data_IF_215064838369
#
_entry.id   IF_215064838369
#
_cell.length_a   1.000
_cell.length_b   1.000
_cell.length_c   1.000
_cell.angle_alpha   90.00
_cell.angle_beta   90.00
_cell.angle_gamma   90.00
#
_symmetry.space_group_name_H-M   'P 1'
#
loop_
_entity.id
_entity.type
_entity.pdbx_description
1 polymer ?
#
# COMPACT_ATOMS: atom_id res chain seq x y z
N UNK A 1 7.38 -19.09 10.14
CA UNK A 1 6.79 -18.55 8.43
C UNK A 1 8.38 -19.27 8.29
N UNK A 2 8.76 -19.62 7.21
CA UNK A 2 10.40 -19.70 6.54
C UNK A 2 10.76 -18.52 5.63
N UNK A 3 11.16 -17.66 5.94
CA UNK A 3 11.34 -15.98 5.73
C UNK A 3 12.60 -16.11 4.43
N UNK A 4 13.83 -17.00 4.86
CA UNK A 4 14.70 -17.73 3.57
C UNK A 4 14.17 -18.14 2.55
N UNK A 5 13.15 -19.07 2.61
CA UNK A 5 12.50 -19.58 1.28
C UNK A 5 11.39 -18.44 0.36
N UNK A 6 11.10 -17.84 1.55
CA UNK A 6 9.82 -16.82 0.87
C UNK A 6 10.54 -15.87 0.16
N UNK A 7 11.81 -15.28 0.33
CA UNK A 7 12.66 -14.41 -0.37
C UNK A 7 13.27 -14.91 -1.27
N UNK A 8 13.18 -16.35 -1.09
CA UNK A 8 13.81 -17.14 -2.59
C UNK A 8 12.80 -16.84 -3.67
N UNK A 9 11.17 -17.55 -3.18
CA UNK A 9 10.25 -17.56 -4.06
C UNK A 9 9.88 -16.55 -4.58
N UNK A 10 9.83 -15.18 -4.24
CA UNK A 10 9.88 -13.94 -4.62
C UNK A 10 11.32 -13.46 -6.03
N UNK A 11 12.18 -14.44 -5.68
CA UNK A 11 13.25 -14.34 -6.94
C UNK A 11 14.68 -13.37 -6.34
N UNK A 12 14.93 -12.92 -5.21
CA UNK A 12 15.43 -12.22 -4.47
C UNK A 12 16.98 -12.90 -4.30
N UNK A 13 17.57 -12.77 -5.67
CA UNK A 13 19.26 -12.98 -5.57
C UNK A 13 20.18 -12.04 -4.53
N UNK A 14 21.16 -12.63 -4.28
CA UNK A 14 22.68 -11.93 -4.07
C UNK A 14 22.90 -10.89 -2.73
N UNK A 15 23.38 -9.61 -3.10
CA UNK A 15 23.50 -8.85 -2.34
C UNK A 15 22.37 -8.33 -1.59
N UNK A 16 20.90 -8.28 -2.09
CA UNK A 16 19.90 -7.59 -1.75
C UNK A 16 19.23 -8.74 -0.87
N UNK A 17 19.63 -10.22 -0.90
CA UNK A 17 19.04 -11.12 -0.59
C UNK A 17 18.73 -10.55 1.64
N UNK A 18 19.98 -10.44 2.24
CA UNK A 18 20.14 -10.32 3.39
C UNK A 18 19.39 -8.92 4.13
N UNK A 19 19.23 -7.83 3.31
CA UNK A 19 18.83 -7.03 3.68
C UNK A 19 16.94 -6.93 3.32
N UNK A 20 16.34 -8.28 2.67
CA UNK A 20 15.34 -8.72 2.67
C UNK A 20 15.18 -9.61 4.05
N UNK A 21 15.90 -10.42 3.78
CA UNK A 21 15.87 -11.11 5.06
C UNK A 21 15.87 -10.25 6.42
N UNK A 22 16.51 -9.37 6.81
CA UNK A 22 16.59 -8.29 8.08
C UNK A 22 15.45 -7.86 7.94
N UNK A 23 15.03 -7.02 6.67
CA UNK A 23 14.10 -6.40 6.83
C UNK A 23 12.48 -6.93 7.05
N UNK A 24 12.15 -8.26 6.68
CA UNK A 24 11.18 -8.68 6.91
C UNK A 24 11.03 -9.56 8.35
N UNK A 25 12.38 -9.78 9.23
CA UNK A 25 12.59 -10.41 10.44
C UNK A 25 12.29 -9.45 11.02
N UNK A 26 12.62 -8.13 10.99
CA UNK A 26 11.96 -6.46 11.82
C UNK A 26 10.35 -6.63 11.34
N UNK A 27 9.96 -6.91 10.78
CA UNK A 27 8.60 -6.90 10.12
C UNK A 27 7.89 -7.26 11.54
N UNK A 28 8.60 -8.95 11.54
CA UNK A 28 7.41 -10.02 12.40
C UNK A 28 8.05 -9.04 13.01
N UNK A 29 8.80 -8.98 14.26
CA UNK A 29 8.83 -8.09 15.42
C UNK A 29 7.80 -6.86 15.87
N UNK A 30 8.17 -5.87 14.76
CA UNK A 30 7.50 -4.56 14.61
C UNK A 30 6.01 -5.08 14.87
N UNK A 31 5.05 -5.71 14.03
CA UNK A 31 4.00 -5.74 13.71
C UNK A 31 3.80 -7.08 14.55
N UNK A 32 4.49 -7.87 15.26
CA UNK A 32 3.73 -9.10 16.00
C UNK A 32 2.73 -9.26 16.66
N UNK A 33 1.34 -9.64 16.39
CA UNK A 33 0.32 -9.95 16.39
C UNK A 33 -1.00 -8.99 16.05
N UNK A 34 -0.36 -7.65 15.30
CA UNK A 34 -0.93 -7.05 14.58
C UNK A 34 -1.82 -7.27 13.22
N UNK A 35 -0.92 -8.45 12.59
CA UNK A 35 -1.42 -8.86 11.26
C UNK A 35 -0.84 -10.74 10.99
N UNK A 36 -1.82 -11.26 10.53
CA UNK A 36 -1.36 -12.58 10.65
C UNK A 36 -0.36 -12.86 9.44
N UNK A 37 0.35 -13.99 9.70
CA UNK A 37 2.04 -14.38 8.74
C UNK A 37 1.45 -14.62 7.19
N UNK A 38 -0.28 -14.82 7.17
CA UNK A 38 -0.14 -15.14 5.74
C UNK A 38 -0.63 -13.23 5.09
N UNK A 39 -1.26 -12.14 5.93
CA UNK A 39 -0.51 -10.79 5.81
C UNK A 39 0.58 -10.35 5.02
N UNK A 40 1.16 -10.79 5.98
CA UNK A 40 2.44 -10.34 5.92
C UNK A 40 3.83 -10.73 4.55
N UNK A 41 3.21 -12.40 4.61
CA UNK A 41 3.91 -12.92 3.23
C UNK A 41 3.24 -12.19 2.04
N UNK A 42 1.85 -12.04 2.03
CA UNK A 42 1.20 -11.41 0.63
C UNK A 42 1.89 -9.74 0.42
N UNK A 43 2.06 -8.94 1.54
CA UNK A 43 2.80 -7.72 1.64
C UNK A 43 4.34 -7.80 0.83
N UNK A 44 5.05 -8.75 1.11
CA UNK A 44 6.18 -9.32 1.27
C UNK A 44 6.20 -9.74 -0.37
N UNK A 45 5.45 -10.67 -1.20
CA UNK A 45 5.43 -11.35 -1.75
C UNK A 45 4.40 -10.10 -3.31
N UNK A 46 4.02 -8.83 -2.57
CA UNK A 46 3.43 -8.32 -3.70
C UNK A 46 4.19 -6.80 -4.06
N UNK A 47 5.19 -6.96 -2.36
CA UNK A 47 6.07 -5.22 -2.76
C UNK A 47 7.24 -5.72 -3.72
N UNK A 48 7.40 -4.48 -4.97
CA UNK A 48 7.87 -4.72 -6.33
C UNK A 48 9.21 -4.46 -5.89
N UNK A 49 9.51 -3.46 -4.25
CA UNK A 49 11.16 -3.10 -3.65
C UNK A 49 11.03 -3.53 -2.38
N UNK A 50 12.13 -3.36 -2.23
CA UNK A 50 12.64 -3.66 -0.98
C UNK A 50 12.46 -2.25 -0.09
N UNK A 51 12.01 -1.08 -0.39
CA UNK A 51 11.47 0.54 -0.03
C UNK A 51 9.64 0.36 0.29
N UNK A 52 9.16 0.09 -0.87
CA UNK A 52 7.68 -0.50 -0.92
C UNK A 52 7.24 -1.40 0.39
N UNK A 53 8.23 -2.23 0.51
CA UNK A 53 7.68 -3.24 1.57
C UNK A 53 8.02 -2.67 2.94
N UNK A 54 8.57 -1.97 3.09
CA UNK A 54 9.41 -0.87 4.10
C UNK A 54 8.36 -0.34 4.68
N UNK A 55 7.81 0.76 3.50
CA UNK A 55 7.10 1.52 3.68
C UNK A 55 5.16 0.89 3.81
N UNK A 56 5.05 -0.02 3.39
CA UNK A 56 3.92 -1.09 3.58
C UNK A 56 4.37 -1.14 5.07
N UNK A 57 5.44 -1.66 5.65
CA UNK A 57 5.30 -2.32 7.00
C UNK A 57 5.25 -1.14 7.96
N UNK A 58 5.64 -0.46 7.45
CA UNK A 58 6.00 1.10 8.46
C UNK A 58 4.39 1.98 8.54
N UNK A 59 3.63 1.59 7.38
CA UNK A 59 2.27 2.25 7.51
C UNK A 59 1.11 1.18 8.00
N UNK A 60 1.37 0.00 8.36
CA UNK A 60 0.96 -1.29 9.05
C UNK A 60 0.99 -0.75 10.57
N UNK A 61 2.48 -0.79 11.33
CA UNK A 61 2.57 -0.24 12.07
C UNK A 61 2.20 0.68 12.89
N UNK A 62 2.06 1.74 11.89
CA UNK A 62 1.66 3.38 12.37
C UNK A 62 0.02 3.21 12.56
N UNK A 63 -0.57 2.64 11.91
CA UNK A 63 -2.09 2.00 11.79
C UNK A 63 -2.08 1.12 13.09
N UNK A 64 -1.44 0.18 13.41
CA UNK A 64 -1.63 -0.85 14.43
C UNK A 64 -1.58 -0.43 15.69
N UNK A 65 -0.92 1.04 15.98
CA UNK A 65 -0.59 1.73 17.28
C UNK A 65 -1.88 2.82 17.59
N UNK A 66 -2.86 2.90 16.53
CA UNK A 66 -3.58 4.02 16.93
C UNK A 66 -5.24 3.16 17.96
N UNK A 67 -5.42 3.88 18.89
CA UNK A 67 -6.69 3.44 19.71
C UNK A 67 -7.84 3.05 19.04
N UNK A 68 -8.73 1.77 19.45
CA UNK A 68 -9.95 1.50 18.81
C UNK A 68 -9.95 1.36 17.37
N UNK A 69 -8.93 1.53 16.61
CA UNK A 69 -8.82 1.14 14.95
C UNK A 69 -8.93 -0.67 15.03
N UNK A 70 -9.22 -1.44 14.04
CA UNK A 70 -8.83 -2.28 13.59
C UNK A 70 -8.03 -2.15 12.17
N UNK A 71 -7.13 -2.48 12.28
CA UNK A 71 -6.46 -2.47 10.57
C UNK A 71 -7.27 -3.28 10.09
N UNK A 72 -7.76 -2.47 8.79
CA UNK A 72 -8.50 -2.37 7.91
C UNK A 72 -7.54 -1.95 6.78
N UNK A 73 -7.00 -1.37 6.26
CA UNK A 73 -6.58 -0.72 5.08
C UNK A 73 -5.55 -1.46 4.39
N UNK A 74 -4.63 -2.65 4.61
CA UNK A 74 -4.67 -3.69 3.97
C UNK A 74 -5.97 -4.88 3.23
N UNK A 75 -6.70 -4.96 4.06
CA UNK A 75 -8.01 -5.68 3.34
C UNK A 75 -8.78 -4.75 2.94
N UNK A 76 -8.29 -3.55 2.65
CA UNK A 76 -9.15 -2.56 1.65
C UNK A 76 -8.59 -2.47 0.68
N UNK A 77 -7.08 -2.30 0.38
CA UNK A 77 -6.98 -2.67 -0.78
C UNK A 77 -6.85 -3.90 -1.42
N UNK A 78 -6.84 -4.64 -0.37
CA UNK A 78 -7.24 -6.53 -1.25
C UNK A 78 -8.72 -6.34 -1.91
N UNK A 79 -9.26 -5.86 -1.42
CA UNK A 79 -10.75 -5.69 -1.89
C UNK A 79 -11.02 -4.62 -3.12
N UNK A 80 -10.12 -3.42 -3.05
CA UNK A 80 -10.15 -2.47 -3.93
C UNK A 80 -9.47 -3.30 -5.48
N UNK A 81 -8.11 -4.21 -5.20
CA UNK A 81 -7.39 -4.92 -6.39
C UNK A 81 -8.61 -5.74 -6.58
N UNK A 82 -9.05 -6.13 -6.19
CA UNK A 82 -10.06 -7.10 -7.00
C UNK A 82 -11.46 -6.34 -7.54
N UNK A 83 -11.45 -5.28 -7.70
CA UNK A 83 -12.40 -4.07 -8.39
C UNK A 83 -13.55 -4.42 -7.55
N UNK A 84 -13.85 -4.68 -5.74
CA UNK A 84 -14.69 -4.51 -4.67
C UNK A 84 -14.36 -3.29 -4.42
N UNK A 85 -16.01 -2.58 -3.99
CA UNK A 85 -16.35 -1.29 -3.46
C UNK A 85 -16.14 -1.71 -1.77
N UNK A 86 -15.18 -1.23 -0.94
CA UNK A 86 -15.22 -1.08 0.50
C UNK A 86 -16.57 -1.07 1.56
N UNK A 87 -16.82 0.17 1.13
CA UNK A 87 -17.73 1.39 1.68
C UNK A 87 -19.24 1.14 1.34
N UNK A 88 -19.74 0.15 0.30
CA UNK A 88 -20.91 -0.19 -0.26
C UNK A 88 -21.41 1.15 -0.93
N UNK A 89 -21.04 2.27 -1.17
CA UNK A 89 -20.94 3.28 -1.94
C UNK A 89 -20.89 3.20 -3.43
N UNK A 90 -19.99 1.95 -4.16
CA UNK A 90 -20.52 2.01 -5.67
C UNK A 90 -21.34 0.29 -5.50
N UNK A 91 -22.44 0.63 -5.22
CA UNK A 91 -23.08 -0.12 -6.00
C UNK A 91 -23.80 -0.47 -7.06
N UNK A 92 -23.04 1.12 -7.97
CA UNK A 92 -22.98 1.47 -9.16
C UNK A 92 -21.73 1.12 -10.26
N UNK A 93 -20.38 1.40 -9.65
CA UNK A 93 -19.14 1.45 -10.36
C UNK A 93 -18.38 0.27 -10.15
N UNK A 94 -17.86 -0.39 -10.79
CA UNK A 94 -16.78 -1.37 -10.91
C UNK A 94 -15.61 -0.54 -10.98
N UNK A 95 -14.75 -0.51 -9.89
CA UNK A 95 -13.21 -0.02 -9.79
C UNK A 95 -12.45 -0.73 -10.57
N UNK A 96 -11.72 -0.24 -11.92
CA UNK A 96 -11.06 -1.24 -12.50
C UNK A 96 -9.99 -2.10 -11.65
N UNK A 97 -10.03 -2.89 -12.02
CA UNK A 97 -8.88 -4.05 -11.42
C UNK A 97 -7.39 -3.45 -11.75
N UNK A 98 -6.50 -3.58 -10.70
CA UNK A 98 -5.07 -3.37 -10.33
C UNK A 98 -4.64 -4.43 -9.30
N UNK A 99 -3.33 -4.75 -9.94
CA UNK A 99 -2.68 -5.78 -9.11
C UNK A 99 -2.26 -5.39 -7.73
N UNK A 100 -2.34 -6.14 -6.79
CA UNK A 100 -1.73 -5.73 -5.62
C UNK A 100 -0.42 -5.04 -5.63
N UNK A 101 0.36 -5.48 -6.18
CA UNK A 101 1.58 -4.77 -6.38
C UNK A 101 1.73 -3.90 -6.71
N UNK A 102 0.84 -2.79 -7.91
CA UNK A 102 0.36 -1.74 -8.55
C UNK A 102 -0.12 -0.76 -7.53
N UNK A 103 -1.27 -1.36 -6.34
CA UNK A 103 -1.72 -1.01 -5.35
C UNK A 103 -0.85 -0.19 -4.36
N UNK A 104 0.49 -1.78 -3.88
CA UNK A 104 1.32 -1.16 -2.86
C UNK A 104 2.72 -0.07 -3.52
N UNK A 105 2.43 -0.19 -4.79
CA UNK A 105 3.49 1.29 -5.43
C UNK A 105 2.98 2.42 -5.28
N UNK A 106 1.64 2.63 -5.55
CA UNK A 106 1.10 3.46 -5.10
C UNK A 106 1.17 3.99 -4.17
N UNK A 107 0.93 3.30 -3.20
CA UNK A 107 1.16 3.73 -1.78
C UNK A 107 2.14 4.31 -1.37
N UNK A 108 3.12 3.68 -1.70
CA UNK A 108 4.67 4.36 -2.10
C UNK A 108 4.91 5.52 -2.58
N UNK A 109 4.33 5.64 -3.78
CA UNK A 109 4.13 6.95 -4.35
C UNK A 109 3.82 8.39 -3.83
N UNK A 110 2.32 8.19 -3.06
CA UNK A 110 1.82 8.64 -2.28
C UNK A 110 2.67 8.77 -1.03
N UNK A 111 3.33 7.71 -0.15
CA UNK A 111 3.97 8.63 0.67
C UNK A 111 5.01 8.89 0.65
N UNK A 112 6.12 8.86 -0.18
CA UNK A 112 7.03 9.65 -0.62
C UNK A 112 6.97 11.20 -1.52
N UNK A 113 5.83 11.36 -1.78
CA UNK A 113 5.39 12.93 -2.18
C UNK A 113 5.19 13.41 -0.94
N UNK A 114 4.43 12.78 0.18
CA UNK A 114 4.00 13.18 1.50
C UNK A 114 5.40 13.77 2.31
N UNK A 115 6.34 12.80 2.40
CA UNK A 115 7.29 13.54 2.77
C UNK A 115 8.30 14.33 2.18
N UNK A 116 8.02 14.57 0.63
CA UNK A 116 8.56 15.11 0.19
C UNK A 116 8.24 17.19 0.44
N UNK A 117 7.14 16.98 0.98
CA UNK A 117 5.96 18.15 1.00
C UNK A 117 6.18 18.16 2.70
N UNK A 118 7.02 17.82 3.59
CA UNK A 118 6.65 17.56 4.85
C UNK A 118 5.48 17.42 5.64
N UNK A 119 4.85 16.60 5.13
CA UNK A 119 3.35 15.89 5.17
C UNK A 119 3.63 14.45 5.63
N UNK A 120 2.40 14.09 5.93
CA UNK A 120 1.64 13.23 6.84
C UNK A 120 0.31 12.69 6.60
N UNK A 121 -0.03 11.55 6.26
CA UNK A 121 -1.35 10.92 5.92
C UNK A 121 -1.85 9.72 6.53
N UNK A 122 -2.75 9.39 7.16
CA UNK A 122 -3.36 7.88 7.76
C UNK A 122 -3.62 7.72 6.75
N UNK A 123 -2.77 5.87 6.86
CA UNK A 123 -2.94 4.45 5.65
C UNK A 123 -4.38 4.94 5.20
N UNK A 124 -5.13 4.64 5.80
CA UNK A 124 -6.88 4.62 5.12
C UNK A 124 -6.87 6.04 4.25
N UNK A 125 -6.65 6.80 4.78
CA UNK A 125 -6.83 7.92 3.50
C UNK A 125 -5.90 8.11 2.69
N UNK A 126 -4.85 7.34 2.75
CA UNK A 126 -3.82 7.17 1.52
C UNK A 126 -4.58 5.75 0.81
N UNK A 127 -5.43 5.08 1.22
CA UNK A 127 -6.15 3.71 0.31
C UNK A 127 -7.00 4.81 -0.47
N UNK A 128 -8.17 5.28 0.05
CA UNK A 128 -9.15 5.75 -0.13
C UNK A 128 -8.57 6.81 -1.17
N UNK A 129 -7.48 7.47 -0.92
CA UNK A 129 -6.73 8.38 -1.90
C UNK A 129 -7.06 7.49 -3.32
N UNK A 130 -5.77 6.87 -3.07
CA UNK A 130 -6.15 6.04 -4.53
C UNK A 130 -7.43 5.55 -5.16
N UNK A 131 -7.96 4.61 -4.29
CA UNK A 131 -9.59 4.14 -5.01
C UNK A 131 -9.92 5.96 -5.66
N UNK A 132 -10.36 6.92 -4.91
CA UNK A 132 -10.48 8.06 -5.80
C UNK A 132 -9.86 8.67 -7.17
N UNK A 133 -8.92 8.38 -7.16
CA UNK A 133 -8.01 8.91 -7.89
C UNK A 133 -8.64 7.71 -9.32
N UNK A 134 -8.90 6.10 -9.14
CA UNK A 134 -9.00 5.97 -9.68
C UNK A 134 -10.31 5.83 -10.82
N UNK A 135 -11.28 6.39 -10.04
CA UNK A 135 -12.87 6.38 -10.42
C UNK A 135 -13.07 7.44 -11.32
N UNK A 136 -12.26 8.77 -11.23
CA UNK A 136 -12.01 10.05 -11.69
C UNK A 136 -11.91 9.24 -13.53
N UNK A 137 -10.46 8.80 -13.34
CA UNK A 137 -9.48 8.27 -14.00
C UNK A 137 -10.54 7.46 -15.31
N UNK A 138 -11.54 6.37 -14.70
CA UNK A 138 -12.31 5.18 -15.63
C UNK A 138 -13.13 5.88 -16.15
N UNK A 139 -13.12 7.17 -16.46
CA UNK A 139 -14.17 8.07 -17.47
C UNK A 139 -13.67 8.04 -19.17
N UNK A 140 -11.86 8.20 -18.97
CA UNK A 140 -11.57 8.64 -20.07
C UNK A 140 -10.47 7.61 -20.37
N UNK A 141 -9.67 6.88 -20.12
CA UNK A 141 -8.89 5.95 -21.01
C UNK A 141 -8.84 4.46 -20.13
N UNK A 142 -8.52 3.62 -20.90
CA UNK A 142 -8.82 2.02 -20.47
C UNK A 142 -7.20 1.31 -20.01
N UNK A 143 -5.91 2.12 -20.68
CA UNK A 143 -4.41 1.87 -20.82
C UNK A 143 -3.88 2.14 -19.64
N UNK A 144 -3.87 3.00 -18.36
CA UNK A 144 -3.42 4.25 -18.21
C UNK A 144 -2.88 2.65 -16.11
N UNK A 145 -1.73 2.94 -16.04
CA UNK A 145 -0.89 2.04 -14.75
C UNK A 145 -1.56 2.48 -14.20
N UNK A 146 -2.14 2.52 -13.16
CA UNK A 146 -2.45 2.79 -11.29
C UNK A 146 -1.57 3.62 -11.04
N UNK A 147 -0.20 3.51 -11.06
CA UNK A 147 0.80 4.42 -10.61
C UNK A 147 0.34 6.16 -11.30
N UNK A 148 0.32 5.92 -12.34
CA UNK A 148 0.45 6.99 -13.36
C UNK A 148 -0.87 7.64 -13.12
N UNK A 149 -1.70 7.26 -12.87
CA UNK A 149 -3.20 7.82 -12.44
C UNK A 149 -3.19 8.61 -11.24
N UNK A 150 -2.45 7.75 -10.17
CA UNK A 150 -1.94 8.37 -9.02
C UNK A 150 -1.02 9.73 -8.78
N UNK A 151 -0.05 9.80 -9.97
CA UNK A 151 1.28 10.29 -9.92
C UNK A 151 0.27 12.08 -10.97
N UNK A 152 -0.65 11.60 -11.59
CA UNK A 152 -1.33 12.46 -12.20
C UNK A 152 -2.19 13.26 -11.45
N UNK A 153 -2.86 12.90 -10.28
CA UNK A 153 -3.66 13.29 -9.63
C UNK A 153 -3.17 13.65 -8.41
N UNK A 154 -2.48 13.65 -7.73
CA UNK A 154 -1.17 14.35 -6.87
C UNK A 154 -1.06 15.75 -7.47
N UNK A 155 -0.21 15.26 -8.83
CA UNK A 155 0.38 16.86 -9.44
C UNK A 155 -0.90 17.96 -9.60
N UNK A 156 -2.42 17.17 -10.23
CA UNK A 156 -3.29 18.24 -10.10
C UNK A 156 -3.68 18.57 -8.95
N UNK A 157 -4.27 17.85 -8.01
CA UNK A 157 -5.24 17.89 -7.10
C UNK A 157 -4.42 18.01 -5.29
N UNK A 158 -3.07 17.15 -5.20
CA UNK A 158 -2.54 17.12 -4.08
C UNK A 158 -3.27 16.50 -3.21
N UNK A 159 -3.14 16.17 -2.07
CA UNK A 159 -3.15 15.58 -0.72
C UNK A 159 -3.91 16.11 0.26
N UNK A 160 -5.32 16.43 -0.28
CA UNK A 160 -6.11 17.06 1.11
C UNK A 160 -6.01 16.65 2.84
N UNK A 161 -6.07 15.18 2.54
CA UNK A 161 -6.11 14.70 3.87
C UNK A 161 -4.78 14.21 4.86
N UNK A 162 -4.00 15.22 4.38
CA UNK A 162 -2.38 15.59 5.28
C UNK A 162 -2.08 16.49 5.70
N UNK A 163 -1.37 16.53 7.15
CA UNK A 163 -0.98 17.13 8.20
C UNK A 163 0.44 17.44 8.58
N UNK A 164 1.00 18.47 8.54
CA UNK A 164 2.38 18.97 8.45
C UNK A 164 2.88 17.61 9.68
N UNK A 165 4.66 17.44 9.43
CA UNK A 165 5.24 16.63 10.37
C UNK A 165 5.71 17.41 11.31
N UNK A 166 5.59 17.64 12.52
CA UNK A 166 5.99 18.15 13.93
C UNK A 166 7.41 17.61 14.11
#
# INVERSE_FOLDING_TARGET
MDIKQLIKEKGIENKLFDDWVSSVSNAIEVLGGSITNNDLKEVLQSSSSLDVFNIIVRLIYLESKKPNISIGSLDKIRSYSQGLSYDGRAKNFTIKEYSLNAWLDSVAVIFVWLQEKSLDADFVSIVDYIACSTEVVNLTSDDLELVEIVKDFLKDFGFENSFSRN
#
